data_IF_426271858547
#
_entry.id   IF_426271858547
#
_cell.length_a   1.000
_cell.length_b   1.000
_cell.length_c   1.000
_cell.angle_alpha   90.00
_cell.angle_beta   90.00
_cell.angle_gamma   90.00
#
_symmetry.space_group_name_H-M   'P 1'
#
loop_
_entity.id
_entity.type
_entity.pdbx_description
1 polymer ?
#
# COMPACT_ATOMS: atom_id res chain seq x y z
N UNK A 1 -4.18 21.63 44.90
CA UNK A 1 -4.07 21.89 43.64
C UNK A 1 -3.71 20.51 42.69
N UNK A 2 -5.09 19.48 42.43
CA UNK A 2 -4.30 18.29 41.56
C UNK A 2 -4.73 18.10 40.35
N UNK A 3 -3.77 17.83 39.67
CA UNK A 3 -3.15 17.52 38.38
C UNK A 3 -3.73 17.38 37.28
N UNK A 4 -4.06 17.94 36.23
CA UNK A 4 -5.01 17.39 34.96
C UNK A 4 -4.25 16.47 34.33
N UNK A 5 -4.40 15.33 34.31
CA UNK A 5 -3.82 14.51 33.71
C UNK A 5 -4.31 14.37 32.13
N UNK A 6 -3.29 14.65 31.64
CA UNK A 6 -3.19 14.62 30.03
C UNK A 6 -3.62 13.67 29.25
N UNK A 7 -4.99 13.60 28.59
CA UNK A 7 -5.38 12.52 28.30
C UNK A 7 -4.61 12.28 26.93
N UNK A 8 -3.83 10.96 26.75
CA UNK A 8 -2.72 11.02 25.47
C UNK A 8 -3.88 11.03 24.34
N UNK A 9 -3.67 10.86 23.13
CA UNK A 9 -4.31 10.95 21.99
C UNK A 9 -5.29 10.15 22.06
N UNK A 10 -6.31 9.39 21.96
CA UNK A 10 -7.28 9.04 21.86
C UNK A 10 -7.03 7.96 20.40
N UNK A 11 -6.63 6.81 20.37
CA UNK A 11 -6.24 6.15 19.25
C UNK A 11 -7.33 6.25 18.32
N UNK A 12 -8.23 6.81 17.31
CA UNK A 12 -9.17 7.20 16.77
C UNK A 12 -9.26 6.01 15.99
N UNK A 13 -10.20 4.72 15.77
CA UNK A 13 -10.53 3.69 15.36
C UNK A 13 -10.89 4.16 13.85
N UNK A 14 -9.97 4.24 12.76
CA UNK A 14 -9.85 4.92 11.88
C UNK A 14 -10.20 3.66 10.42
N UNK A 15 -11.73 4.19 9.66
CA UNK A 15 -12.47 2.96 8.71
C UNK A 15 -10.97 2.85 7.51
N UNK A 16 -10.97 1.29 7.11
CA UNK A 16 -10.00 1.42 6.12
C UNK A 16 -9.77 2.24 4.69
N UNK A 17 -11.15 2.83 4.68
CA UNK A 17 -11.09 3.51 3.45
C UNK A 17 -10.16 4.52 3.83
N UNK A 18 -10.65 5.09 5.12
CA UNK A 18 -9.58 6.78 5.47
C UNK A 18 -8.58 6.21 5.00
N UNK A 19 -7.88 4.82 5.70
CA UNK A 19 -6.49 4.70 5.36
C UNK A 19 -5.85 4.85 3.92
N UNK A 20 -6.54 4.17 2.94
CA UNK A 20 -6.16 4.50 1.59
C UNK A 20 -6.32 5.29 1.17
N UNK A 21 -7.71 6.53 1.53
CA UNK A 21 -7.36 8.00 1.12
C UNK A 21 -5.98 9.12 1.47
N UNK A 22 -5.59 8.52 2.92
CA UNK A 22 -4.77 9.05 3.64
C UNK A 22 -3.33 8.72 2.83
N UNK A 23 -3.44 7.58 2.25
CA UNK A 23 -2.23 7.22 1.47
C UNK A 23 -2.21 8.21 0.06
N UNK A 24 -2.99 8.13 -0.33
CA UNK A 24 -3.80 8.59 -1.72
C UNK A 24 -3.05 10.57 -1.64
N UNK A 25 -3.44 10.83 -0.41
CA UNK A 25 -3.37 12.66 -0.55
C UNK A 25 -2.00 12.52 0.03
N UNK A 26 -1.50 11.69 0.64
CA UNK A 26 0.20 11.93 0.95
C UNK A 26 1.11 11.87 0.04
N UNK A 27 0.89 10.84 -1.26
CA UNK A 27 1.36 10.18 -2.63
C UNK A 27 2.61 9.29 -1.96
N UNK A 28 1.94 8.38 -0.92
CA UNK A 28 3.01 7.59 -0.13
C UNK A 28 3.67 6.61 -1.33
N UNK A 29 4.68 6.00 -1.55
CA UNK A 29 4.73 4.55 -2.04
C UNK A 29 4.60 3.35 -1.01
N UNK A 30 3.28 2.92 -1.78
CA UNK A 30 2.76 1.48 -1.43
C UNK A 30 3.71 -0.19 -1.84
N UNK A 31 3.78 -0.78 -1.05
CA UNK A 31 3.82 -1.92 -1.62
C UNK A 31 2.67 -2.72 -1.21
N UNK A 32 2.28 -3.60 -2.42
CA UNK A 32 0.78 -4.18 -2.85
C UNK A 32 1.03 -5.88 -2.79
N UNK A 33 0.68 -6.45 -1.93
CA UNK A 33 0.65 -8.10 -1.95
C UNK A 33 -0.18 -8.66 -2.81
N UNK A 34 -0.13 -9.34 -3.77
CA UNK A 34 -0.51 -10.43 -4.80
C UNK A 34 -1.39 -11.05 -4.00
N UNK A 35 -2.62 -11.57 -4.65
CA UNK A 35 -3.14 -12.86 -3.98
C UNK A 35 -2.28 -14.07 -5.10
N UNK A 36 -2.47 -15.22 -4.25
CA UNK A 36 -1.71 -16.63 -4.76
C UNK A 36 -0.07 -16.26 -5.28
N UNK A 37 0.51 -15.18 -5.53
CA UNK A 37 1.97 -14.90 -5.52
C UNK A 37 2.87 -14.45 -4.71
N UNK A 38 3.35 -14.87 -3.90
CA UNK A 38 3.78 -14.95 -2.75
C UNK A 38 5.60 -14.27 -3.47
N UNK A 39 5.89 -14.40 -4.46
CA UNK A 39 6.87 -13.90 -4.91
C UNK A 39 7.27 -12.55 -5.57
N UNK A 40 5.67 -12.31 -5.76
CA UNK A 40 6.01 -10.74 -6.45
C UNK A 40 4.90 -10.12 -5.27
N UNK A 41 5.56 -8.74 -5.92
CA UNK A 41 4.60 -7.48 -5.08
C UNK A 41 5.01 -6.43 -6.41
N UNK A 42 3.79 -5.57 -6.13
CA UNK A 42 4.09 -4.22 -6.83
C UNK A 42 4.05 -3.53 -5.94
N UNK A 43 4.80 -2.70 -6.46
CA UNK A 43 4.99 -1.26 -5.78
C UNK A 43 4.81 -0.04 -6.11
N UNK A 44 4.30 1.05 -5.37
CA UNK A 44 3.97 1.97 -6.40
C UNK A 44 3.16 3.48 -5.90
N UNK A 45 2.53 4.46 -6.53
CA UNK A 45 1.75 5.50 -5.37
C UNK A 45 0.46 5.75 -5.76
N UNK A 46 -0.10 5.36 -5.22
CA UNK A 46 -2.00 4.83 -5.18
C UNK A 46 -2.45 6.65 -6.36
N UNK A 47 -2.81 6.82 -7.14
CA UNK A 47 -3.30 7.65 -7.81
C UNK A 47 -5.29 7.64 -7.98
N UNK A 48 -5.80 6.73 -7.93
CA UNK A 48 -7.35 7.03 -7.39
C UNK A 48 -7.71 5.50 -7.05
N UNK A 49 -8.73 5.09 -6.49
CA UNK A 49 -9.30 3.75 -6.25
C UNK A 49 -10.61 3.54 -6.73
N UNK A 50 -11.32 2.60 -6.57
CA UNK A 50 -12.73 2.53 -6.73
C UNK A 50 -13.38 1.60 -5.91
N UNK A 51 -14.73 1.63 -5.37
CA UNK A 51 -15.57 1.09 -4.79
C UNK A 51 -15.19 -0.77 -4.88
N UNK A 52 -14.57 -1.08 -5.86
CA UNK A 52 -14.00 -2.39 -6.01
C UNK A 52 -13.01 -2.47 -5.54
N UNK A 53 -11.98 -1.88 -4.74
CA UNK A 53 -10.58 -1.48 -4.49
C UNK A 53 -9.61 -1.80 -5.73
N UNK A 54 -10.43 -1.19 -6.91
CA UNK A 54 -9.63 -1.53 -7.77
C UNK A 54 -8.39 0.12 -8.22
N UNK A 55 -7.09 -0.29 -7.79
CA UNK A 55 -5.74 0.78 -7.79
C UNK A 55 -5.35 1.07 -8.77
N UNK A 56 -5.29 2.50 -9.24
CA UNK A 56 -4.49 3.32 -10.66
C UNK A 56 -3.60 3.65 -9.53
N UNK A 57 -2.24 2.90 -10.13
CA UNK A 57 -0.33 3.36 -9.41
C UNK A 57 -0.03 4.07 -10.67
N UNK A 58 0.65 4.94 -10.11
CA UNK A 58 1.65 5.60 -10.80
C UNK A 58 2.74 5.30 -10.33
N UNK A 59 4.06 5.10 -11.45
CA UNK A 59 5.53 4.85 -10.95
C UNK A 59 5.12 3.22 -10.81
N UNK A 60 4.82 2.51 -11.07
CA UNK A 60 4.60 1.13 -10.72
C UNK A 60 5.87 0.43 -10.92
N UNK A 61 6.26 -0.52 -9.71
CA UNK A 61 7.42 -1.46 -10.33
C UNK A 61 6.73 -2.83 -9.71
N UNK A 62 7.15 -4.05 -10.71
CA UNK A 62 7.58 -4.93 -9.83
C UNK A 62 8.61 -5.51 -9.22
N UNK A 63 8.45 -5.78 -7.94
CA UNK A 63 9.34 -6.33 -7.23
C UNK A 63 9.60 -8.00 -7.14
N UNK A 64 10.16 -8.83 -8.00
CA UNK A 64 10.53 -10.01 -7.50
C UNK A 64 11.43 -10.03 -6.61
N UNK A 65 10.79 -10.84 -5.26
CA UNK A 65 11.57 -11.49 -4.33
C UNK A 65 13.12 -12.14 -4.10
N UNK A 66 13.79 -11.78 -4.08
CA UNK A 66 15.06 -13.13 -3.84
C UNK A 66 14.46 -14.44 -3.65
N UNK A 67 14.89 -15.41 -4.28
CA UNK A 67 15.10 -16.54 -3.95
C UNK A 67 16.62 -16.95 -3.47
N UNK A 68 16.65 -18.19 -3.01
CA UNK A 68 18.10 -18.85 -2.36
C UNK A 68 19.22 -18.36 -3.97
N UNK A 69 18.38 -18.57 -5.06
CA UNK A 69 19.45 -18.54 -6.37
C UNK A 69 18.93 -17.13 -7.04
N UNK A 70 18.34 -16.45 -7.19
CA UNK A 70 17.97 -15.11 -7.78
C UNK A 70 17.81 -14.05 -6.86
N UNK A 71 18.62 -13.04 -7.71
CA UNK A 71 18.69 -11.81 -6.73
C UNK A 71 17.02 -11.09 -6.99
N UNK A 72 17.12 -9.59 -6.25
CA UNK A 72 16.27 -9.15 -6.74
C UNK A 72 16.02 -8.46 -7.55
N UNK A 73 14.76 -8.81 -8.68
CA UNK A 73 14.85 -8.06 -9.96
C UNK A 73 13.56 -6.96 -9.93
N UNK A 74 14.08 -6.02 -10.26
CA UNK A 74 13.08 -4.70 -10.16
C UNK A 74 12.70 -4.98 -11.18
N UNK A 75 11.37 -4.39 -12.15
CA UNK A 75 10.57 -4.15 -13.42
C UNK A 75 9.88 -2.99 -13.21
N UNK A 76 10.19 -1.77 -14.22
CA UNK A 76 9.52 -1.04 -14.13
C UNK A 76 8.11 -1.24 -15.56
N UNK A 77 6.82 -0.50 -14.80
CA UNK A 77 5.93 -0.59 -15.29
C UNK A 77 5.02 0.48 -15.74
N UNK A 78 5.62 1.53 -15.39
CA UNK A 78 4.98 2.51 -15.08
C UNK A 78 3.72 2.99 -14.49
N UNK A 79 2.69 3.46 -15.69
CA UNK A 79 1.58 3.89 -14.89
C UNK A 79 0.33 2.02 -14.93
N UNK A 80 0.07 1.90 -14.24
CA UNK A 80 -1.09 0.47 -14.28
C UNK A 80 -2.24 0.40 -13.52
N UNK A 81 -3.26 -0.18 -14.16
CA UNK A 81 -4.28 -0.26 -12.71
C UNK A 81 -4.65 -1.71 -12.69
N UNK A 82 -4.35 -2.48 -11.27
CA UNK A 82 -4.39 -3.34 -10.73
C UNK A 82 -5.93 -3.67 -9.86
N UNK A 83 -6.23 -4.88 -10.56
CA UNK A 83 -7.38 -5.04 -9.67
C UNK A 83 -7.75 -5.59 -8.72
N UNK A 84 -9.39 -5.15 -7.75
CA UNK A 84 -8.83 -5.36 -5.94
C UNK A 84 -8.97 -6.82 -6.14
N UNK A 85 -9.28 -7.71 -6.80
CA UNK A 85 -9.24 -9.00 -6.91
C UNK A 85 -8.07 -9.74 -6.32
N UNK A 86 -6.99 -8.82 -7.19
CA UNK A 86 -6.02 -9.45 -6.96
C UNK A 86 -5.09 -8.92 -5.64
N UNK A 87 -5.65 -8.02 -5.10
CA UNK A 87 -4.81 -7.34 -3.54
C UNK A 87 -5.23 -8.16 -2.39
N UNK A 88 -3.98 -8.69 -1.59
CA UNK A 88 -4.03 -9.11 -0.43
C UNK A 88 -3.81 -8.25 0.78
N UNK A 89 -2.48 -7.73 0.63
CA UNK A 89 -2.32 -6.33 1.68
C UNK A 89 -1.85 -5.08 0.81
N UNK A 90 -1.99 -4.59 1.61
CA UNK A 90 -1.63 -2.88 0.96
C UNK A 90 -0.65 -2.27 2.54
N UNK A 91 0.53 -2.20 2.17
CA UNK A 91 1.72 -1.65 3.01
C UNK A 91 2.06 -0.48 2.75
N UNK A 92 2.04 0.59 3.21
CA UNK A 92 2.60 2.01 3.22
C UNK A 92 3.90 1.57 3.47
N UNK A 93 4.91 2.05 2.26
CA UNK A 93 6.27 2.13 2.95
C UNK A 93 6.89 3.58 3.36
N UNK A 94 7.12 3.46 4.55
CA UNK A 94 8.24 4.64 4.84
C UNK A 94 8.87 5.03 4.21
#
# INVERSE_FOLDING_TARGET
>A
MAGRGQRGPAKTLLQPIHFIFKLLQQRSTVSIWLYEQLFIRIEGKIRGFDEFMNLVLDDAVEVVLASKEKGEQRRQLGQILLKGDNVSLIQALQ
#
